data_IF_763888455857
#
_entry.id   IF_763888455857
#
_cell.length_a   1.000
_cell.length_b   1.000
_cell.length_c   1.000
_cell.angle_alpha   90.00
_cell.angle_beta   90.00
_cell.angle_gamma   90.00
#
_symmetry.space_group_name_H-M   'P 1'
#
loop_
_entity.id
_entity.type
_entity.pdbx_description
1 polymer ?
#
# COMPACT_ATOMS: atom_id res chain seq x y z
N UNK A 1 35.99 -20.67 -47.98
CA UNK A 1 34.37 -20.75 -48.06
C UNK A 1 34.19 -20.78 -46.36
N UNK A 2 34.66 -21.23 -45.53
CA UNK A 2 34.79 -20.81 -43.91
C UNK A 2 34.58 -19.51 -43.35
N UNK A 3 34.96 -18.85 -43.87
CA UNK A 3 34.90 -17.02 -43.61
C UNK A 3 33.82 -16.56 -43.84
N UNK A 4 32.97 -16.50 -45.03
CA UNK A 4 32.02 -16.01 -45.47
C UNK A 4 30.36 -17.29 -44.84
N UNK A 5 30.72 -18.17 -44.31
CA UNK A 5 29.66 -18.90 -43.85
C UNK A 5 29.42 -18.32 -41.87
N UNK A 6 30.90 -17.97 -41.48
CA UNK A 6 31.02 -17.11 -40.26
C UNK A 6 30.53 -16.08 -39.98
N UNK A 7 30.91 -15.08 -41.07
CA UNK A 7 30.35 -13.63 -41.43
C UNK A 7 28.86 -13.71 -41.48
N UNK A 8 28.12 -14.53 -42.28
CA UNK A 8 26.71 -14.75 -42.44
C UNK A 8 25.61 -15.62 -41.23
N UNK A 9 26.63 -15.97 -40.17
CA UNK A 9 25.94 -16.69 -39.09
C UNK A 9 25.98 -15.89 -37.99
N UNK A 10 27.45 -15.04 -38.00
CA UNK A 10 27.25 -13.32 -37.00
C UNK A 10 26.31 -12.29 -37.59
N UNK A 11 25.98 -12.22 -38.81
CA UNK A 11 24.79 -11.07 -39.11
C UNK A 11 23.32 -11.87 -38.78
N UNK A 12 23.15 -13.23 -38.85
CA UNK A 12 22.04 -14.00 -38.57
C UNK A 12 21.67 -13.90 -36.56
N UNK A 13 22.63 -13.53 -36.02
CA UNK A 13 22.19 -13.64 -34.65
C UNK A 13 21.00 -12.80 -34.22
N UNK A 14 20.17 -12.80 -33.85
CA UNK A 14 19.34 -12.17 -32.79
C UNK A 14 19.01 -12.97 -31.10
N UNK A 15 18.39 -12.10 -30.37
CA UNK A 15 17.97 -12.64 -29.17
C UNK A 15 17.21 -13.95 -29.32
N UNK A 16 16.46 -14.13 -30.21
CA UNK A 16 15.29 -15.40 -30.44
C UNK A 16 16.64 -16.42 -30.90
N UNK A 17 17.73 -16.55 -30.80
CA UNK A 17 18.34 -17.61 -31.69
C UNK A 17 19.75 -17.49 -31.22
N UNK A 18 20.14 -16.66 -30.40
CA UNK A 18 21.45 -16.44 -29.49
C UNK A 18 21.16 -16.23 -27.60
N UNK A 19 21.89 -16.53 -26.94
CA UNK A 19 21.68 -16.56 -25.55
C UNK A 19 22.01 -14.48 -24.79
N UNK A 20 21.63 -13.77 -26.04
CA UNK A 20 21.90 -12.20 -26.18
C UNK A 20 20.16 -11.84 -25.19
N UNK A 21 20.51 -10.56 -25.06
CA UNK A 21 19.61 -10.52 -24.76
C UNK A 21 18.77 -9.36 -25.22
N UNK A 22 17.44 -8.95 -25.26
CA UNK A 22 16.57 -8.57 -26.43
C UNK A 22 17.38 -6.80 -26.72
N UNK A 23 17.55 -5.92 -25.83
CA UNK A 23 18.45 -4.94 -26.19
C UNK A 23 19.62 -5.21 -26.61
N UNK A 24 19.76 -6.00 -26.99
CA UNK A 24 21.28 -6.14 -28.27
C UNK A 24 20.76 -6.46 -29.78
N UNK A 25 19.46 -6.39 -29.76
CA UNK A 25 18.87 -6.84 -31.20
C UNK A 25 19.51 -5.31 -31.81
N UNK A 26 19.58 -5.44 -33.29
CA UNK A 26 19.96 -4.14 -34.24
C UNK A 26 18.43 -3.90 -34.71
N UNK A 27 18.35 -2.34 -35.06
CA UNK A 27 16.69 -1.82 -35.47
C UNK A 27 16.33 -2.77 -36.58
N UNK A 28 17.44 -3.54 -37.20
CA UNK A 28 16.89 -4.03 -38.79
C UNK A 28 16.23 -5.49 -38.13
N UNK A 29 16.30 -5.81 -37.07
CA UNK A 29 15.79 -7.38 -36.48
C UNK A 29 14.43 -6.98 -36.79
N UNK A 30 13.87 -8.86 -37.00
CA UNK A 30 12.18 -8.79 -37.26
C UNK A 30 11.75 -8.20 -35.95
N UNK A 31 10.10 -8.45 -35.94
CA UNK A 31 9.49 -7.52 -34.68
C UNK A 31 9.74 -8.66 -34.05
N UNK A 32 9.21 -8.65 -32.99
CA UNK A 32 8.76 -9.90 -31.98
C UNK A 32 7.21 -10.54 -32.30
N UNK A 33 7.16 -11.82 -32.59
CA UNK A 33 5.69 -11.94 -32.52
C UNK A 33 5.12 -11.62 -31.51
N UNK A 34 3.77 -10.97 -31.82
CA UNK A 34 2.79 -10.19 -30.21
C UNK A 34 2.81 -12.33 -29.75
N UNK A 35 3.08 -11.85 -28.48
CA UNK A 35 2.44 -12.64 -27.44
C UNK A 35 0.78 -12.89 -27.90
N UNK A 36 0.56 -14.04 -27.96
CA UNK A 36 -1.16 -14.73 -27.75
C UNK A 36 -1.52 -14.40 -27.10
N UNK A 37 -2.33 -14.23 -25.53
CA UNK A 37 -2.37 -14.49 -24.61
C UNK A 37 -3.32 -15.59 -24.57
N UNK A 38 -2.53 -16.89 -23.46
CA UNK A 38 -3.03 -18.02 -23.22
C UNK A 38 -4.05 -17.93 -21.92
N UNK A 39 -5.40 -18.13 -22.34
CA UNK A 39 -6.63 -18.16 -21.49
C UNK A 39 -7.16 -16.94 -21.87
N UNK A 40 -8.37 -17.28 -20.78
CA UNK A 40 -9.81 -16.07 -20.80
C UNK A 40 -9.21 -15.13 -19.92
N UNK A 41 -9.14 -13.63 -20.54
CA UNK A 41 -9.21 -12.59 -20.56
C UNK A 41 -9.43 -12.20 -19.05
N UNK A 42 -8.39 -11.81 -17.67
CA UNK A 42 -9.24 -12.14 -16.64
C UNK A 42 -9.65 -10.59 -16.51
N UNK A 43 -10.53 -10.33 -15.83
CA UNK A 43 -11.64 -9.16 -15.56
C UNK A 43 -11.09 -8.76 -14.31
N UNK A 44 -10.97 -7.56 -14.33
CA UNK A 44 -10.11 -6.74 -13.49
C UNK A 44 -11.22 -6.43 -12.72
N UNK A 45 -11.52 -6.70 -11.53
CA UNK A 45 -12.95 -6.48 -10.28
C UNK A 45 -12.81 -7.85 -9.46
N UNK A 46 -14.30 -6.94 -8.41
CA UNK A 46 -14.55 -8.05 -7.89
C UNK A 46 -15.03 -9.44 -8.41
N UNK A 47 -15.12 -10.32 -7.44
CA UNK A 47 -15.33 -11.44 -8.30
C UNK A 47 -17.24 -11.59 -8.33
N UNK A 48 -17.36 -11.95 -9.29
CA UNK A 48 -19.42 -12.09 -9.88
C UNK A 48 -19.86 -12.72 -8.48
N UNK A 49 -20.88 -11.63 -7.95
CA UNK A 49 -21.84 -11.93 -6.57
C UNK A 49 -20.80 -10.85 -5.99
N UNK A 50 -19.84 -10.42 -5.97
CA UNK A 50 -19.62 -9.18 -4.39
C UNK A 50 -20.47 -7.75 -5.06
N UNK A 51 -21.35 -7.30 -4.07
CA UNK A 51 -22.04 -6.16 -3.81
C UNK A 51 -20.72 -4.97 -4.12
N UNK A 52 -21.28 -4.11 -4.67
CA UNK A 52 -20.55 -2.89 -4.48
C UNK A 52 -20.07 -2.61 -3.34
N UNK A 53 -19.43 -2.45 -2.38
CA UNK A 53 -18.45 -1.91 -1.48
C UNK A 53 -18.13 -0.64 -1.46
N UNK A 54 -18.83 0.68 -1.98
CA UNK A 54 -18.49 1.82 -1.98
C UNK A 54 -18.68 2.04 -0.52
N UNK A 55 -18.05 3.01 -0.11
CA UNK A 55 -17.69 3.35 1.82
C UNK A 55 -18.97 4.93 1.68
N UNK A 56 -19.86 4.51 1.68
CA UNK A 56 -21.14 5.20 2.51
C UNK A 56 -20.38 6.55 3.33
N UNK A 57 -20.40 8.14 2.81
CA UNK A 57 -19.91 9.24 3.19
C UNK A 57 -21.09 8.99 5.08
N UNK A 58 -20.35 9.63 5.93
CA UNK A 58 -20.86 9.98 6.96
C UNK A 58 -21.72 10.60 6.94
N UNK A 59 -22.60 11.38 7.77
CA UNK A 59 -23.92 12.29 8.02
C UNK A 59 -22.60 13.28 8.18
N UNK A 60 -23.48 14.71 8.19
CA UNK A 60 -22.79 15.24 8.28
C UNK A 60 -22.57 16.26 10.15
N UNK A 61 -23.45 15.54 10.81
CA UNK A 61 -23.72 15.30 12.44
C UNK A 61 -22.21 14.44 13.20
N UNK A 62 -21.94 13.55 12.22
CA UNK A 62 -21.07 12.69 13.10
C UNK A 62 -19.67 13.10 12.27
N UNK A 63 -19.72 13.64 11.64
CA UNK A 63 -18.06 14.31 11.04
C UNK A 63 -17.44 15.66 11.88
N UNK A 64 -16.11 15.04 12.52
CA UNK A 64 -15.76 15.96 13.52
C UNK A 64 -15.34 17.27 13.01
N UNK A 65 -14.88 17.42 12.14
CA UNK A 65 -14.93 19.04 11.09
C UNK A 65 -15.28 19.51 9.66
N UNK A 66 -16.07 20.26 9.50
CA UNK A 66 -16.13 20.50 8.63
C UNK A 66 -15.49 21.76 7.74
N UNK A 67 -14.66 21.80 6.65
CA UNK A 67 -13.94 22.67 6.34
C UNK A 67 -14.84 23.17 5.07
N UNK A 68 -15.33 24.08 4.87
CA UNK A 68 -16.06 24.76 3.29
C UNK A 68 -15.34 25.39 2.18
N UNK A 69 -14.34 24.86 1.44
CA UNK A 69 -13.66 25.18 0.36
C UNK A 69 -14.64 26.04 -0.98
N UNK A 70 -14.70 27.05 -0.46
CA UNK A 70 -15.23 27.92 -2.11
C UNK A 70 -14.01 28.70 -2.73
N UNK A 71 -13.97 28.62 -4.24
CA UNK A 71 -13.76 29.58 -5.24
C UNK A 71 -13.37 30.74 -4.67
N UNK A 72 -12.20 31.27 -4.88
CA UNK A 72 -11.98 33.34 -4.71
C UNK A 72 -12.35 34.01 -5.64
N UNK A 73 -12.06 33.13 -6.70
CA UNK A 73 -11.98 34.08 -8.15
C UNK A 73 -12.81 32.89 -9.13
N UNK A 74 -13.19 33.31 -10.16
CA UNK A 74 -13.47 32.52 -11.44
C UNK A 74 -12.58 32.30 -12.41
N UNK A 75 -12.30 30.91 -12.75
CA UNK A 75 -11.32 30.50 -13.41
C UNK A 75 -11.03 31.33 -15.01
N UNK A 76 -12.34 31.73 -15.17
CA UNK A 76 -12.28 31.88 -16.58
C UNK A 76 -11.96 33.43 -16.67
N UNK A 77 -12.67 34.37 -15.69
CA UNK A 77 -12.81 35.66 -16.08
C UNK A 77 -11.88 36.39 -15.18
N UNK A 78 -11.22 35.36 -14.11
CA UNK A 78 -10.83 36.57 -12.39
C UNK A 78 -11.44 37.19 -11.94
N UNK A 79 -12.63 37.26 -12.11
CA UNK A 79 -13.23 38.23 -11.37
C UNK A 79 -13.86 37.54 -10.11
N UNK A 80 -13.05 38.45 -8.90
CA UNK A 80 -13.39 37.72 -7.53
C UNK A 80 -14.85 37.24 -6.99
N UNK A 81 -14.70 36.08 -6.59
CA UNK A 81 -15.94 35.57 -5.92
C UNK A 81 -16.50 36.08 -4.44
N UNK A 82 -17.43 36.90 -3.69
CA UNK A 82 -17.55 37.08 -2.94
C UNK A 82 -17.90 35.65 -1.50
N UNK A 83 -17.21 35.62 -0.36
CA UNK A 83 -17.81 34.50 -0.12
C UNK A 83 -19.09 34.03 0.43
N UNK A 84 -19.93 35.56 1.11
CA UNK A 84 -21.20 35.31 0.80
C UNK A 84 -21.99 34.84 -0.21
N UNK A 85 -21.51 34.58 -1.59
CA UNK A 85 -22.68 33.92 -2.02
C UNK A 85 -23.26 32.51 -1.84
N UNK A 86 -24.27 32.59 -2.25
CA UNK A 86 -25.50 31.15 -2.00
C UNK A 86 -24.71 30.17 -3.03
N UNK A 87 -24.48 29.09 -2.45
CA UNK A 87 -24.28 28.11 -3.23
C UNK A 87 -25.57 27.62 -4.44
N UNK A 88 -25.56 27.38 -5.91
CA UNK A 88 -26.45 26.66 -6.75
C UNK A 88 -26.81 25.37 -6.99
N UNK A 89 -25.97 24.72 -5.85
CA UNK A 89 -25.88 23.08 -5.88
C UNK A 89 -24.95 22.38 -4.47
N UNK A 90 -25.95 21.35 -3.93
CA UNK A 90 -25.23 20.78 -2.61
C UNK A 90 -23.51 20.63 -2.84
N UNK A 91 -22.84 21.03 -1.80
CA UNK A 91 -21.22 20.89 -2.41
C UNK A 91 -20.92 19.20 -2.20
N UNK A 92 -19.58 19.01 -3.20
CA UNK A 92 -19.11 17.98 -3.58
C UNK A 92 -18.70 17.37 -2.28
N UNK A 93 -18.52 16.27 -2.32
CA UNK A 93 -17.95 15.76 -0.46
C UNK A 93 -17.12 15.15 -0.33
N UNK A 94 -15.98 15.11 0.22
CA UNK A 94 -14.85 14.26 0.32
C UNK A 94 -14.58 14.03 2.10
N UNK A 95 -14.55 12.86 2.79
CA UNK A 95 -14.13 12.82 4.04
C UNK A 95 -12.46 12.04 4.03
N UNK A 96 -12.02 12.73 4.62
CA UNK A 96 -10.47 12.12 5.11
C UNK A 96 -11.15 11.79 6.99
N UNK A 97 -10.36 10.23 7.04
CA UNK A 97 -9.93 9.73 7.99
C UNK A 97 -8.89 9.43 9.12
N UNK A 98 -8.28 10.91 9.25
CA UNK A 98 -6.75 10.31 9.68
C UNK A 98 -7.00 9.80 11.45
N UNK A 99 -6.51 8.93 11.62
CA UNK A 99 -6.09 8.57 13.16
C UNK A 99 -4.73 8.90 14.11
N UNK A 100 -5.60 9.72 15.15
CA UNK A 100 -4.23 10.84 15.81
C UNK A 100 -3.73 9.89 16.74
N UNK A 101 -2.19 9.95 16.42
CA UNK A 101 -1.60 9.62 17.19
C UNK A 101 -1.61 9.52 18.80
N UNK A 102 -2.37 8.36 19.20
CA UNK A 102 -2.24 8.38 20.54
C UNK A 102 -1.06 7.56 20.72
N UNK A 103 -0.61 7.66 22.00
CA UNK A 103 0.74 7.34 22.80
C UNK A 103 0.30 5.84 23.49
N UNK A 104 1.25 4.79 23.22
CA UNK A 104 0.52 3.38 23.57
C UNK A 104 0.67 3.66 24.88
N UNK A 105 -0.64 2.67 25.43
CA UNK A 105 -0.60 2.66 26.83
C UNK A 105 0.75 1.39 26.91
N UNK A 106 1.35 1.69 28.30
CA UNK A 106 2.72 0.85 28.61
C UNK A 106 2.44 0.24 30.03
N UNK A 107 1.93 -1.11 30.40
CA UNK A 107 1.67 -1.87 31.50
C UNK A 107 3.07 -3.00 31.20
N UNK A 108 3.61 -2.57 32.39
CA UNK A 108 4.71 -3.80 33.05
C UNK A 108 4.20 -4.44 34.10
N UNK A 109 4.49 -5.83 34.00
CA UNK A 109 4.25 -6.46 35.07
C UNK A 109 5.79 -7.21 35.50
N UNK A 110 6.01 -6.57 36.87
CA UNK A 110 6.87 -7.18 37.43
C UNK A 110 6.57 -8.64 38.20
N UNK A 111 7.47 -9.83 38.56
CA UNK A 111 7.45 -10.56 38.78
C UNK A 111 8.27 -10.81 40.01
N UNK A 112 8.11 -10.53 41.33
CA UNK A 112 8.70 -10.72 42.34
C UNK A 112 9.20 -12.60 42.85
N UNK A 113 10.71 -12.69 43.30
CA UNK A 113 10.66 -13.65 44.07
C UNK A 113 10.82 -13.27 45.50
N UNK A 114 10.42 -14.00 46.34
CA UNK A 114 10.41 -13.72 47.96
C UNK A 114 10.66 -15.00 48.53
N UNK A 115 11.60 -14.44 49.67
CA UNK A 115 11.93 -15.80 50.66
C UNK A 115 11.11 -15.54 51.84
N UNK A 116 10.00 -16.64 52.18
CA UNK A 116 9.38 -17.02 53.02
C UNK A 116 10.21 -17.18 54.49
N UNK A 117 9.91 -16.39 55.18
CA UNK A 117 10.30 -15.98 56.30
C UNK A 117 9.86 -17.43 57.47
N UNK A 118 9.39 -18.17 57.32
CA UNK A 118 8.72 -18.95 58.27
C UNK A 118 10.02 -20.48 57.34
N UNK A 119 9.79 -21.17 56.55
CA UNK A 119 10.53 -21.85 55.62
C UNK A 119 11.66 -21.82 54.77
N UNK A 120 11.77 -20.23 54.77
CA UNK A 120 13.22 -19.85 54.06
C UNK A 120 13.05 -20.10 52.48
N UNK A 121 11.88 -20.69 52.18
CA UNK A 121 11.74 -20.98 50.51
C UNK A 121 11.83 -20.10 49.65
N UNK A 122 11.99 -19.95 48.66
CA UNK A 122 12.18 -18.97 47.54
C UNK A 122 10.80 -19.27 46.93
N UNK A 123 9.69 -18.20 46.54
CA UNK A 123 8.59 -18.44 45.93
C UNK A 123 8.68 -16.81 44.92
N UNK A 124 8.27 -17.45 43.80
CA UNK A 124 8.41 -16.60 42.47
C UNK A 124 6.82 -16.54 42.33
N UNK A 125 6.70 -15.06 41.85
CA UNK A 125 5.08 -14.77 41.09
C UNK A 125 4.74 -15.55 40.19
N UNK A 126 3.88 -16.33 40.27
CA UNK A 126 3.18 -16.81 38.90
C UNK A 126 2.51 -15.85 37.49
N UNK A 127 2.77 -16.10 36.11
CA UNK A 127 2.34 -15.34 35.37
C UNK A 127 0.85 -15.94 34.98
N UNK A 128 -0.43 -14.45 35.69
CA UNK A 128 -1.71 -14.56 35.08
C UNK A 128 -1.77 -15.25 33.65
N UNK A 129 -2.81 -16.15 33.93
CA UNK A 129 -3.38 -16.61 32.25
C UNK A 129 -3.49 -15.35 31.21
N UNK A 130 -3.98 -14.32 31.71
CA UNK A 130 -4.58 -13.03 30.80
C UNK A 130 -3.34 -12.10 29.83
N UNK A 131 -2.15 -12.52 30.70
CA UNK A 131 -1.14 -12.04 30.24
C UNK A 131 -0.62 -12.79 28.85
N UNK A 132 -0.39 -11.92 27.87
CA UNK A 132 0.04 -12.53 26.65
C UNK A 132 1.46 -12.95 26.34
N UNK A 133 2.17 -13.42 25.95
CA UNK A 133 3.77 -13.51 25.80
C UNK A 133 4.34 -12.69 25.04
N UNK A 134 4.85 -11.00 25.41
CA UNK A 134 6.05 -10.70 24.71
C UNK A 134 6.82 -11.47 24.42
N UNK A 135 7.56 -11.59 23.17
CA UNK A 135 8.21 -12.35 22.82
C UNK A 135 9.44 -11.19 22.82
N UNK A 136 10.22 -11.36 24.18
CA UNK A 136 11.41 -10.31 24.02
C UNK A 136 12.40 -10.65 22.82
N UNK A 137 12.31 -9.31 21.57
CA UNK A 137 12.56 -8.74 20.36
C UNK A 137 14.07 -7.96 20.81
N UNK A 138 14.96 -9.35 21.37
CA UNK A 138 16.37 -8.47 21.74
C UNK A 138 16.86 -7.85 19.77
N UNK A 139 16.30 -6.29 19.96
CA UNK A 139 16.57 -5.61 18.27
C UNK A 139 17.38 -5.04 19.00
N UNK A 140 19.01 -5.26 18.85
CA UNK A 140 19.69 -4.06 18.58
C UNK A 140 19.33 -3.36 16.78
N UNK A 141 18.95 -2.21 17.40
CA UNK A 141 19.09 -1.39 16.45
C UNK A 141 20.85 -0.78 15.69
N UNK A 142 20.52 -0.54 14.15
CA UNK A 142 21.68 -0.52 14.00
C UNK A 142 21.95 1.36 13.91
#
# INVERSE_FOLDING_TARGET
MAKLAALEARLNQNSQNSSKPPSSDPPSAPPRPAKTPRGKPKTKGAQPGHPDQQRTLLPVEEVDQVIPIRPTSCPACQHALPDDLEPVAPPQRQQVWEIPLAPPEVTEYQYHTLVCPCCQARVAAERPDTCSQARLALGSWP
#
